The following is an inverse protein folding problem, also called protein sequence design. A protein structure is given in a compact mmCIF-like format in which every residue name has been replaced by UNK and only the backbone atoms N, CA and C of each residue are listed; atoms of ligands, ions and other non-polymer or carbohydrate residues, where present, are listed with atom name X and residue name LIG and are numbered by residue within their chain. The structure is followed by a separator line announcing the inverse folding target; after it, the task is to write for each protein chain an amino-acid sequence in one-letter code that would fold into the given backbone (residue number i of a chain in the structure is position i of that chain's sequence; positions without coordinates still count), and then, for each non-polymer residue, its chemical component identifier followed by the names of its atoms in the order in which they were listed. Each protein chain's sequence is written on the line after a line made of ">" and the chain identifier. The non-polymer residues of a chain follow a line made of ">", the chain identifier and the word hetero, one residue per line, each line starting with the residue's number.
data_IF_452347389479
#
_entry.id   IF_452347389479
#
_cell.length_a   1.000
_cell.length_b   1.000
_cell.length_c   1.000
_cell.angle_alpha   90.00
_cell.angle_beta   90.00
_cell.angle_gamma   90.00
#
_symmetry.space_group_name_H-M   'P 1'
#
loop_
_entity.id
_entity.type
_entity.pdbx_description
1 polymer ?
#
# COMPACT_ATOMS: atom_id res chain seq x y z
N UNK A 1 -7.22 -7.83 -18.92
CA UNK A 1 -7.98 -9.18 -18.08
C UNK A 1 -6.23 -10.11 -18.12
N UNK A 2 -6.22 -10.13 -16.69
CA UNK A 2 -4.90 -11.52 -15.62
C UNK A 2 -4.55 -12.10 -16.58
N UNK A 3 -3.25 -12.64 -17.07
CA UNK A 3 -2.86 -13.87 -18.02
C UNK A 3 -2.97 -14.69 -16.61
N UNK A 4 -3.03 -16.08 -17.38
CA UNK A 4 -2.98 -17.63 -16.55
C UNK A 4 -1.58 -17.32 -15.45
N UNK A 5 -0.02 -16.73 -15.84
CA UNK A 5 0.90 -16.76 -15.01
C UNK A 5 1.13 -15.71 -13.71
N UNK A 6 0.29 -14.34 -14.33
CA UNK A 6 -0.22 -13.63 -12.93
C UNK A 6 -0.75 -14.19 -11.90
N UNK A 7 -1.70 -15.57 -12.18
CA UNK A 7 -2.84 -15.90 -11.46
C UNK A 7 -1.74 -16.64 -10.50
N UNK A 8 -1.29 -17.40 -10.86
CA UNK A 8 0.05 -18.67 -10.54
C UNK A 8 0.69 -17.45 -9.61
N UNK A 9 1.11 -16.56 -10.11
CA UNK A 9 2.00 -15.54 -8.89
C UNK A 9 1.34 -14.80 -7.78
N UNK A 10 0.02 -14.27 -8.31
CA UNK A 10 -1.04 -14.10 -7.22
C UNK A 10 -1.44 -15.27 -6.44
N UNK A 11 -1.59 -16.28 -6.60
CA UNK A 11 -1.61 -17.54 -5.72
C UNK A 11 -0.27 -17.20 -5.00
N UNK A 12 0.68 -17.75 -5.43
CA UNK A 12 2.44 -17.53 -4.59
C UNK A 12 2.30 -16.74 -3.53
N UNK A 13 1.88 -15.49 -3.96
CA UNK A 13 2.50 -14.16 -3.02
C UNK A 13 1.37 -14.68 -1.96
N UNK A 14 -0.04 -14.65 -1.99
CA UNK A 14 -0.77 -15.27 -0.80
C UNK A 14 -0.70 -15.74 -0.01
N UNK A 15 -0.13 -17.19 -0.31
CA UNK A 15 0.35 -18.74 0.25
C UNK A 15 2.07 -18.31 0.81
N UNK A 16 2.33 -16.98 0.31
CA UNK A 16 3.90 -16.74 0.71
C UNK A 16 5.15 -18.23 0.19
N UNK A 17 4.69 -18.58 -0.94
CA UNK A 17 5.32 -19.21 -1.63
C UNK A 17 6.17 -18.84 -3.27
N UNK A 18 5.94 -17.30 -3.18
CA UNK A 18 6.57 -16.80 -3.82
C UNK A 18 8.07 -17.13 -3.94
N UNK A 19 9.10 -17.37 -4.92
CA UNK A 19 10.23 -17.58 -4.95
C UNK A 19 11.22 -16.76 -4.12
N UNK A 20 11.55 -16.52 -2.98
CA UNK A 20 12.39 -15.93 -2.24
C UNK A 20 13.55 -16.29 -1.64
N UNK A 21 14.80 -15.53 -1.33
CA UNK A 21 15.76 -16.30 -0.73
C UNK A 21 15.59 -16.86 0.59
N UNK A 22 14.66 -16.17 1.49
CA UNK A 22 14.32 -16.96 2.62
C UNK A 22 13.70 -18.40 2.84
N UNK A 23 12.42 -18.44 1.43
CA UNK A 23 12.08 -19.40 1.06
C UNK A 23 12.98 -20.73 1.14
N UNK A 24 13.52 -20.28 -0.19
CA UNK A 24 14.69 -21.60 -0.54
C UNK A 24 16.42 -21.64 -0.25
N UNK A 25 16.66 -20.36 0.94
CA UNK A 25 17.87 -21.05 2.09
C UNK A 25 17.23 -21.26 3.30
N UNK A 26 16.39 -21.55 3.32
CA UNK A 26 15.48 -21.62 4.42
C UNK A 26 16.14 -22.38 5.69
N UNK A 27 17.07 -23.81 5.41
CA UNK A 27 18.12 -24.77 5.56
C UNK A 27 19.75 -24.43 5.64
N UNK A 28 19.58 -23.21 4.91
CA UNK A 28 21.04 -22.53 4.84
C UNK A 28 21.78 -22.46 6.36
N UNK A 29 23.21 -23.19 5.90
CA UNK A 29 24.01 -23.19 7.63
C UNK A 29 24.31 -21.45 7.82
N UNK A 30 24.69 -20.78 6.62
CA UNK A 30 24.83 -18.91 6.40
C UNK A 30 23.54 -18.70 6.38
N UNK A 31 23.19 -17.49 7.29
CA UNK A 31 22.30 -16.78 7.53
C UNK A 31 21.97 -15.35 6.59
N UNK A 32 23.54 -15.35 6.22
CA UNK A 32 23.89 -14.27 5.10
C UNK A 32 22.66 -14.88 3.92
N UNK A 33 23.04 -16.04 3.33
CA UNK A 33 22.26 -16.69 2.17
C UNK A 33 20.87 -16.05 2.34
N UNK A 34 19.58 -16.27 2.96
CA UNK A 34 18.56 -15.49 3.16
C UNK A 34 18.14 -13.95 3.19
N UNK A 35 19.28 -13.03 3.03
CA UNK A 35 19.26 -11.91 3.19
C UNK A 35 18.69 -11.29 1.89
N UNK A 36 18.34 -10.09 1.93
CA UNK A 36 17.35 -9.78 0.61
C UNK A 36 18.65 -9.51 -0.43
N UNK A 37 18.27 -9.81 -1.97
CA UNK A 37 19.49 -9.72 -2.61
C UNK A 37 19.36 -8.07 -3.29
N UNK A 38 18.54 -7.38 -2.92
CA UNK A 38 18.63 -6.28 -3.27
C UNK A 38 19.21 -4.89 -2.80
N UNK A 39 18.86 -5.46 -0.92
CA UNK A 39 19.29 -4.00 -0.34
C UNK A 39 20.10 -4.84 0.95
N UNK A 40 20.41 -6.21 0.97
CA UNK A 40 20.89 -7.10 2.01
C UNK A 40 20.77 -6.57 3.50
N UNK A 41 19.67 -5.64 3.85
CA UNK A 41 19.25 -4.92 5.21
C UNK A 41 18.83 -6.09 6.35
N UNK A 42 17.77 -7.24 5.68
CA UNK A 42 17.04 -7.83 6.60
C UNK A 42 16.68 -9.06 5.11
N UNK A 43 15.97 -10.28 6.15
CA UNK A 43 15.67 -11.60 4.93
C UNK A 43 14.97 -10.96 3.79
N UNK A 44 15.18 -12.31 2.87
CA UNK A 44 14.54 -11.68 1.56
C UNK A 44 13.13 -12.41 2.01
N UNK A 45 11.66 -11.69 2.64
CA UNK A 45 10.70 -12.60 2.26
C UNK A 45 9.62 -11.67 1.63
N UNK A 46 8.51 -12.35 1.17
CA UNK A 46 7.70 -11.41 0.19
C UNK A 46 7.22 -10.21 0.91
N UNK A 47 6.92 -10.17 1.90
CA UNK A 47 6.29 -8.82 3.15
C UNK A 47 7.50 -8.25 3.24
N UNK A 48 8.99 -8.20 3.33
CA UNK A 48 10.22 -7.30 3.00
C UNK A 48 10.22 -6.85 1.79
N UNK A 49 10.19 -7.29 0.93
CA UNK A 49 10.48 -6.97 -0.72
C UNK A 49 9.03 -5.91 -0.81
N UNK A 50 7.36 -6.64 -0.56
CA UNK A 50 6.60 -5.65 -0.89
C UNK A 50 6.30 -4.07 -0.06
N UNK A 51 7.09 -4.56 0.94
CA UNK A 51 6.45 -3.25 2.04
C UNK A 51 7.61 -2.61 2.35
N UNK A 52 9.15 -3.24 2.65
CA UNK A 52 9.88 -2.47 3.77
C UNK A 52 10.96 -2.12 2.58
N UNK A 53 11.44 -3.21 1.28
CA UNK A 53 12.83 -3.01 1.03
C UNK A 53 12.94 -1.32 -0.23
N UNK A 54 14.08 -1.31 0.59
CA UNK A 54 13.91 0.33 0.03
C UNK A 54 14.21 0.95 -1.19
N UNK A 55 14.73 -0.52 -2.11
CA UNK A 55 15.44 -0.76 -3.20
C UNK A 55 13.88 -1.15 -4.72
N UNK A 56 13.13 -1.51 -4.30
CA UNK A 56 11.47 -1.37 -4.69
C UNK A 56 10.84 -0.02 -4.48
N UNK A 57 11.17 1.14 -3.94
CA UNK A 57 10.55 2.35 -3.34
C UNK A 57 9.53 2.94 -4.24
N UNK A 58 10.06 2.59 -5.74
CA UNK A 58 9.34 3.40 -7.05
C UNK A 58 8.02 2.41 -7.25
N UNK A 59 8.60 1.15 -7.39
CA UNK A 59 7.42 0.08 -7.27
C UNK A 59 6.41 -0.03 -6.68
N UNK A 60 6.83 0.72 -5.20
CA UNK A 60 5.63 0.57 -4.13
C UNK A 60 4.53 1.72 -4.20
N UNK A 61 5.45 2.90 -4.36
CA UNK A 61 4.46 4.10 -4.93
C UNK A 61 3.74 4.03 -5.86
N UNK A 62 3.74 3.28 -6.89
CA UNK A 62 3.17 2.99 -8.07
C UNK A 62 1.90 1.96 -7.57
N UNK A 63 2.26 0.91 -7.22
CA UNK A 63 1.15 -0.05 -6.80
C UNK A 63 -0.10 0.89 -5.80
N UNK A 64 0.20 2.12 -5.11
CA UNK A 64 -0.24 2.65 -3.79
C UNK A 64 -1.04 3.66 -4.89
N UNK A 65 -0.50 4.52 -5.82
CA UNK A 65 -1.04 5.39 -6.57
C UNK A 65 -1.84 4.81 -7.77
N UNK A 66 -1.85 3.22 -8.06
CA UNK A 66 -2.76 2.55 -8.82
C UNK A 66 -4.04 2.33 -8.24
N UNK A 67 -4.44 1.93 -7.08
CA UNK A 67 -5.09 2.03 -6.15
C UNK A 67 -6.31 3.03 -5.69
N UNK A 68 -5.37 4.07 -5.71
CA UNK A 68 -6.07 5.42 -5.72
C UNK A 68 -6.49 5.93 -6.60
N UNK A 69 -5.79 6.07 -8.05
CA UNK A 69 -6.24 6.37 -9.48
C UNK A 69 -7.55 5.06 -10.02
N UNK A 70 -7.81 4.11 -9.14
CA UNK A 70 -8.75 3.56 -9.69
C UNK A 70 -10.12 3.51 -8.63
N UNK A 71 -9.67 4.16 -7.35
CA UNK A 71 -10.40 4.57 -6.64
C UNK A 71 -11.41 5.91 -7.31
N UNK A 72 -10.46 7.14 -7.70
CA UNK A 72 -11.07 8.17 -8.16
C UNK A 72 -11.47 7.94 -9.47
N UNK A 73 -11.23 7.06 -9.98
CA UNK A 73 -11.87 6.31 -11.44
C UNK A 73 -13.41 5.72 -11.28
N UNK A 74 -13.50 5.11 -9.93
CA UNK A 74 -14.69 4.17 -9.73
C UNK A 74 -15.56 5.64 -8.91
N UNK A 75 -14.94 6.41 -8.23
CA UNK A 75 -15.95 7.29 -7.28
C UNK A 75 -16.22 8.37 -8.96
N UNK A 76 -15.27 8.82 -9.61
CA UNK A 76 -16.16 10.06 -10.88
C UNK A 76 -16.78 8.76 -11.75
N UNK A 77 -17.52 7.69 -11.68
CA UNK A 77 -17.99 7.09 -12.29
C UNK A 77 -19.38 6.61 -11.49
N UNK A 78 -19.50 6.66 -10.61
CA UNK A 78 -20.92 6.62 -9.53
C UNK A 78 -21.14 7.87 -8.94
N UNK A 79 -20.58 8.93 -9.11
CA UNK A 79 -21.03 9.99 -8.73
C UNK A 79 -20.03 11.22 -9.73
N UNK A 80 -21.50 11.16 -11.07
CA UNK A 80 -20.62 12.22 -11.81
C UNK A 80 -20.65 13.86 -11.80
N UNK A 81 -21.11 14.06 -11.08
CA UNK A 81 -20.87 15.63 -9.79
C UNK A 81 -19.97 15.95 -8.66
N UNK A 82 -19.81 14.80 -8.24
CA UNK A 82 -18.76 14.75 -7.89
C UNK A 82 -17.21 15.27 -7.58
N UNK A 83 -16.90 16.36 -7.35
CA UNK A 83 -15.21 16.59 -7.32
C UNK A 83 -14.56 16.26 -6.64
N UNK A 84 -13.24 15.89 -7.74
CA UNK A 84 -12.61 14.56 -7.29
C UNK A 84 -11.01 15.25 -7.13
N UNK A 85 -10.44 15.37 -6.49
CA UNK A 85 -9.06 15.88 -6.06
C UNK A 85 -8.11 14.75 -5.50
N UNK A 86 -7.05 14.42 -6.66
CA UNK A 86 -5.92 13.40 -6.23
C UNK A 86 -4.81 14.18 -5.93
N UNK A 87 -4.00 13.43 -4.86
CA UNK A 87 -2.36 13.76 -4.36
C UNK A 87 -2.75 15.60 -3.91
N UNK A 88 -3.51 16.12 -3.04
CA UNK A 88 -3.99 17.01 -2.88
C UNK A 88 -3.24 18.07 -1.23
N UNK A 89 -2.81 19.01 -1.54
CA UNK A 89 -2.32 19.34 -0.09
C UNK A 89 -2.85 20.45 0.57
N UNK A 90 -3.43 20.71 1.62
CA UNK A 90 -4.06 21.11 2.49
C UNK A 90 -3.39 21.51 3.79
N UNK A 91 -3.69 23.02 4.35
CA UNK A 91 -3.10 23.37 5.57
C UNK A 91 -4.47 23.68 6.46
N UNK A 92 -4.16 23.07 7.71
CA UNK A 92 -5.25 22.97 8.60
C UNK A 92 -4.81 23.29 10.26
N UNK A 93 -5.09 24.10 10.76
CA UNK A 93 -4.48 24.48 11.89
C UNK A 93 -3.14 24.45 11.90
N UNK A 94 -2.68 24.81 11.15
CA UNK A 94 -1.08 24.67 11.06
C UNK A 94 -0.31 23.57 10.64
N UNK A 95 -1.40 22.76 10.33
CA UNK A 95 -1.02 21.00 10.09
C UNK A 95 -0.53 20.98 8.81
N UNK A 96 0.13 20.42 8.00
CA UNK A 96 0.09 20.00 6.72
C UNK A 96 -0.31 18.84 6.30
N UNK A 97 -1.59 18.54 5.64
CA UNK A 97 -1.81 17.65 5.03
C UNK A 97 -1.89 17.12 3.34
N UNK A 98 -1.60 16.00 3.06
CA UNK A 98 -1.69 15.29 1.99
C UNK A 98 -2.25 14.40 2.26
N UNK A 99 -3.68 14.70 1.83
CA UNK A 99 -4.60 13.16 1.29
C UNK A 99 -4.14 12.25 0.10
N UNK A 100 -4.27 11.04 -0.12
CA UNK A 100 -4.58 10.72 -2.00
C UNK A 100 -5.06 11.09 -2.37
N UNK A 101 -6.70 11.22 -2.02
CA UNK A 101 -8.06 11.62 -2.84
C UNK A 101 -8.90 12.78 -1.67
N UNK A 102 -9.21 13.80 -2.19
CA UNK A 102 -10.46 14.11 -1.63
C UNK A 102 -11.64 14.24 -2.67
N UNK A 103 -12.87 13.49 -2.00
CA UNK A 103 -13.84 13.94 -2.39
C UNK A 103 -15.27 14.51 -2.08
N UNK A 104 -15.36 15.58 -3.30
CA UNK A 104 -16.28 16.80 -2.75
C UNK A 104 -17.76 16.11 -3.60
N UNK A 105 -19.13 16.54 -2.68
CA UNK A 105 -20.03 16.18 -2.88
C UNK A 105 -21.37 16.69 -2.69
N UNK A 106 -21.59 18.29 -2.92
CA UNK A 106 -22.62 19.37 -2.43
C UNK A 106 -21.49 19.83 -1.48
N UNK A 107 -22.34 19.51 -0.20
CA UNK A 107 -21.86 20.14 1.17
C UNK A 107 -21.02 19.03 2.13
N UNK A 108 -20.76 17.78 1.13
CA UNK A 108 -19.84 16.51 2.01
C UNK A 108 -18.66 16.68 1.57
N UNK A 109 -17.69 16.67 2.03
CA UNK A 109 -16.00 16.02 2.06
C UNK A 109 -15.72 14.81 2.52
N UNK A 110 -15.38 14.16 1.87
CA UNK A 110 -14.40 12.48 2.26
C UNK A 110 -13.29 12.94 1.58
N UNK A 111 -12.64 12.38 2.64
CA UNK A 111 -11.02 12.47 2.46
C UNK A 111 -10.57 10.64 3.13
N UNK A 112 -10.03 10.58 1.68
CA UNK A 112 -9.39 8.90 1.38
C UNK A 112 -8.08 8.81 1.25
N UNK A 113 -7.42 8.21 2.24
CA UNK A 113 -6.08 8.17 2.36
C UNK A 113 -5.70 6.57 2.41
N UNK A 114 -5.09 5.89 1.01
CA UNK A 114 -5.19 4.42 1.28
C UNK A 114 -3.70 4.08 1.50
N UNK A 115 -3.96 2.89 2.17
CA UNK A 115 -3.05 2.08 2.91
C UNK A 115 -3.41 0.86 2.54
N UNK A 116 -1.81 0.56 1.51
CA UNK A 116 -1.47 -1.07 1.49
C UNK A 116 -0.13 -1.67 2.21
N UNK A 117 -1.11 -2.39 3.09
CA UNK A 117 -0.72 -3.10 4.38
C UNK A 117 -0.21 -4.20 4.03
N UNK A 118 0.49 -5.36 4.40
CA UNK A 118 0.79 -6.86 4.67
C UNK A 118 0.00 -7.08 6.03
N UNK A 119 -0.83 -7.83 5.88
CA UNK A 119 -1.87 -8.96 6.40
C UNK A 119 -1.55 -10.12 7.82
N UNK A 120 -0.02 -9.99 7.89
CA UNK A 120 0.54 -10.40 8.42
C UNK A 120 0.31 -11.31 9.84
N UNK A 121 -0.95 -10.45 10.69
CA UNK A 121 -1.22 -10.61 12.18
C UNK A 121 -2.31 -9.91 12.05
N UNK A 122 -3.50 -10.25 12.96
CA UNK A 122 -4.29 -9.64 13.55
C UNK A 122 -4.10 -8.48 13.55
N UNK A 123 -5.06 -7.73 13.46
CA UNK A 123 -5.13 -5.76 13.77
C UNK A 123 -4.10 -5.02 12.81
N UNK A 124 -3.14 -5.67 11.71
CA UNK A 124 -1.97 -4.53 11.21
C UNK A 124 -2.95 -3.97 10.35
N UNK A 125 -4.02 -3.87 9.46
CA UNK A 125 -4.31 -3.49 9.34
C UNK A 125 -5.24 -2.23 9.53
N UNK A 126 -5.99 -2.49 10.84
CA UNK A 126 -6.39 -1.82 11.40
C UNK A 126 -6.05 -0.98 12.30
N UNK A 127 -4.60 -1.34 12.85
CA UNK A 127 -3.13 -0.27 13.67
C UNK A 127 -3.42 0.89 12.37
N UNK A 128 -3.46 0.40 11.20
CA UNK A 128 -2.73 1.49 9.53
C UNK A 128 -3.98 2.46 9.64
N UNK A 129 -5.08 1.93 9.53
CA UNK A 129 -6.35 2.69 9.58
C UNK A 129 -6.60 3.47 10.61
N UNK A 130 -6.22 3.00 12.27
CA UNK A 130 -6.14 4.04 13.59
C UNK A 130 -5.22 4.92 13.16
N UNK A 131 -3.75 5.09 12.83
CA UNK A 131 -2.59 5.91 12.31
C UNK A 131 -3.18 6.64 11.60
N UNK A 132 -4.07 5.93 10.24
CA UNK A 132 -4.22 7.12 8.94
C UNK A 132 -5.87 8.26 9.99
N UNK A 133 -6.40 7.58 11.02
CA UNK A 133 -7.86 8.36 11.13
C UNK A 133 -6.88 9.31 12.30
N UNK A 134 -6.17 9.10 13.49
CA UNK A 134 -5.54 9.88 14.09
C UNK A 134 -4.93 10.95 13.07
N UNK A 135 -4.13 10.93 11.97
CA UNK A 135 -3.79 11.95 11.06
C UNK A 135 -4.47 12.80 10.72
N UNK A 136 -6.09 12.89 10.71
CA UNK A 136 -6.93 13.21 9.94
C UNK A 136 -8.03 14.19 11.30
N UNK A 137 -7.70 13.60 12.58
CA UNK A 137 -8.39 14.16 13.61
C UNK A 137 -9.03 15.51 13.76
N UNK A 138 -7.96 16.26 13.38
CA UNK A 138 -7.74 17.70 13.31
C UNK A 138 -8.99 18.27 12.30
N UNK A 139 -9.61 17.55 11.21
CA UNK A 139 -10.54 17.39 10.52
C UNK A 139 -11.89 17.70 10.82
N UNK A 140 -12.38 16.78 12.27
CA UNK A 140 -13.41 16.13 12.98
C UNK A 140 -13.97 17.34 14.05
#
# INVERSE_FOLDING_TARGET
>A
MMQEGDRIRALRLRTDLYPTRSLFNKHARDPAARLCHHCGQSEETACHILQYCQKVHGPRVERHNFIAQQFARLAQKYNPTARIDLESTHTVAGARLRPDIVVQDGNDVWVVDAAIGWDSSCGNLERKHEEKVAKYRCLA
#
